data_IF_824314891539
#
_entry.id   IF_824314891539
#
_cell.length_a   1.000
_cell.length_b   1.000
_cell.length_c   1.000
_cell.angle_alpha   90.00
_cell.angle_beta   90.00
_cell.angle_gamma   90.00
#
_symmetry.space_group_name_H-M   'P 1'
#
loop_
_entity.id
_entity.type
_entity.pdbx_description
1 polymer ?
#
# COMPACT_ATOMS: atom_id res chain seq x y z
N UNK A 1 -22.19 47.56 -54.82
CA UNK A 1 -22.72 47.42 -53.34
C UNK A 1 -22.80 46.06 -52.72
N UNK A 2 -23.58 45.11 -53.63
CA UNK A 2 -24.00 43.55 -52.96
C UNK A 2 -22.64 43.03 -52.72
N UNK A 3 -21.78 42.79 -53.43
CA UNK A 3 -20.52 42.05 -53.12
C UNK A 3 -19.82 42.33 -52.04
N UNK A 4 -19.62 43.69 -51.61
CA UNK A 4 -18.62 43.70 -50.04
C UNK A 4 -19.45 43.25 -49.64
N UNK A 5 -20.82 43.33 -49.16
CA UNK A 5 -21.82 42.86 -48.20
C UNK A 5 -21.60 41.22 -47.77
N UNK A 6 -21.51 40.64 -49.07
CA UNK A 6 -21.02 38.99 -48.88
C UNK A 6 -19.68 38.78 -48.28
N UNK A 7 -18.64 39.43 -48.89
CA UNK A 7 -17.05 39.46 -48.33
C UNK A 7 -16.82 39.89 -46.96
N UNK A 8 -17.78 40.71 -46.00
CA UNK A 8 -17.73 41.22 -44.60
C UNK A 8 -18.69 40.25 -44.18
N UNK A 9 -19.22 39.67 -44.31
CA UNK A 9 -20.22 38.36 -43.76
C UNK A 9 -19.32 37.04 -43.65
N UNK A 10 -19.31 36.98 -44.66
CA UNK A 10 -17.98 35.54 -44.75
C UNK A 10 -16.95 35.73 -43.50
N UNK A 11 -16.31 36.78 -43.70
CA UNK A 11 -15.20 37.38 -42.83
C UNK A 11 -15.74 37.19 -41.48
N UNK A 12 -16.79 37.42 -40.97
CA UNK A 12 -17.10 37.31 -39.44
C UNK A 12 -17.73 36.34 -39.24
N UNK A 13 -18.61 35.02 -40.30
CA UNK A 13 -18.85 33.81 -39.70
C UNK A 13 -17.33 33.35 -39.98
N UNK A 14 -16.40 33.38 -40.63
CA UNK A 14 -15.19 32.77 -40.04
C UNK A 14 -14.62 33.42 -38.90
N UNK A 15 -14.31 34.36 -38.44
CA UNK A 15 -13.89 34.51 -37.24
C UNK A 15 -14.86 34.18 -35.64
N UNK A 16 -15.82 34.14 -36.21
CA UNK A 16 -16.46 33.26 -34.83
C UNK A 16 -16.49 31.82 -35.14
N UNK A 17 -16.19 30.91 -36.24
CA UNK A 17 -16.33 29.57 -36.26
C UNK A 17 -14.50 29.50 -35.53
N UNK A 18 -13.77 30.41 -36.39
CA UNK A 18 -12.35 30.11 -35.52
C UNK A 18 -12.12 30.09 -33.86
N UNK A 19 -13.38 30.86 -33.38
CA UNK A 19 -13.12 31.29 -32.08
C UNK A 19 -13.89 30.44 -31.39
N UNK A 20 -15.27 29.81 -32.10
CA UNK A 20 -15.27 28.54 -31.41
C UNK A 20 -14.58 27.22 -31.14
N UNK A 21 -13.80 27.34 -32.01
CA UNK A 21 -13.05 26.10 -32.12
C UNK A 21 -12.12 26.07 -31.56
N UNK A 22 -11.23 27.88 -31.17
CA UNK A 22 -10.46 28.03 -30.38
C UNK A 22 -10.51 27.86 -28.81
N UNK A 23 -12.15 28.00 -28.51
CA UNK A 23 -13.05 27.81 -27.11
C UNK A 23 -13.00 26.68 -27.05
N UNK A 24 -13.67 25.58 -27.70
CA UNK A 24 -13.80 24.57 -26.96
C UNK A 24 -12.74 23.73 -27.03
N UNK A 25 -11.40 23.57 -27.71
CA UNK A 25 -10.16 23.45 -27.36
C UNK A 25 -9.48 23.80 -26.77
N UNK A 26 -9.82 24.99 -25.66
CA UNK A 26 -9.58 25.98 -24.34
C UNK A 26 -10.11 25.02 -23.34
N UNK A 27 -11.58 24.42 -23.42
CA UNK A 27 -12.34 23.80 -22.82
C UNK A 27 -11.79 22.44 -22.46
N UNK A 28 -11.35 21.77 -23.52
CA UNK A 28 -11.06 20.17 -23.04
C UNK A 28 -9.69 20.08 -22.69
N UNK A 29 -8.90 20.99 -22.83
CA UNK A 29 -7.73 21.20 -22.19
C UNK A 29 -7.19 21.43 -20.91
N UNK A 30 -7.83 22.16 -20.01
CA UNK A 30 -8.11 22.69 -18.94
C UNK A 30 -8.94 21.18 -18.02
N UNK A 31 -10.09 20.65 -18.55
CA UNK A 31 -10.57 19.29 -17.12
C UNK A 31 -9.51 18.20 -17.20
N UNK A 32 -8.66 18.10 -17.97
CA UNK A 32 -7.69 16.71 -17.87
C UNK A 32 -6.80 16.94 -17.18
N UNK A 33 -6.39 18.31 -17.10
CA UNK A 33 -4.83 19.01 -15.67
C UNK A 33 -5.90 18.81 -14.25
N UNK A 34 -7.25 19.52 -14.19
CA UNK A 34 -7.57 19.35 -12.88
C UNK A 34 -7.82 18.45 -12.27
N UNK A 35 -8.22 17.28 -12.69
CA UNK A 35 -8.82 15.73 -12.74
C UNK A 35 -7.59 15.29 -11.80
N UNK A 36 -6.50 15.03 -13.26
CA UNK A 36 -5.12 14.50 -12.60
C UNK A 36 -4.55 15.31 -11.33
N UNK A 37 -4.18 16.78 -11.51
CA UNK A 37 -4.13 17.24 -9.89
C UNK A 37 -4.67 17.00 -8.90
N UNK A 38 -5.99 17.30 -8.67
CA UNK A 38 -6.43 16.11 -7.89
C UNK A 38 -6.73 14.71 -7.21
N UNK A 39 -6.63 14.07 -8.35
CA UNK A 39 -5.91 12.56 -7.70
C UNK A 39 -4.51 12.76 -7.41
N UNK A 40 -3.74 13.25 -8.01
CA UNK A 40 -2.31 13.32 -7.06
C UNK A 40 -2.51 13.80 -5.92
N UNK A 41 -3.40 14.96 -5.45
CA UNK A 41 -3.13 15.59 -4.01
C UNK A 41 -4.12 14.02 -2.86
N UNK A 42 -4.74 13.27 -3.47
CA UNK A 42 -5.24 12.25 -2.99
C UNK A 42 -4.38 11.28 -2.82
N UNK A 43 -3.59 11.06 -3.29
CA UNK A 43 -2.32 10.00 -3.54
C UNK A 43 -1.21 10.14 -2.39
N UNK A 44 -1.23 11.36 -2.62
CA UNK A 44 0.37 11.65 -1.38
C UNK A 44 -0.43 11.89 -0.26
N UNK A 45 -1.71 12.25 -0.23
CA UNK A 45 -1.96 12.53 1.31
C UNK A 45 -2.06 10.85 1.88
N UNK A 46 -2.55 10.08 1.42
CA UNK A 46 -2.74 8.15 1.52
C UNK A 46 -1.22 8.33 1.57
N UNK A 47 -0.29 8.27 0.85
CA UNK A 47 1.31 8.17 1.04
C UNK A 47 1.53 8.84 2.48
N UNK A 48 1.36 9.75 2.48
CA UNK A 48 1.55 10.50 3.77
C UNK A 48 1.07 10.07 4.95
N UNK A 49 0.24 9.62 4.75
CA UNK A 49 -0.85 8.56 6.36
C UNK A 49 -0.52 7.26 5.99
N UNK A 50 -0.10 6.81 5.51
CA UNK A 50 0.57 5.32 5.28
C UNK A 50 1.76 5.29 5.70
N UNK A 51 3.13 5.99 5.48
CA UNK A 51 4.15 6.16 5.74
C UNK A 51 4.06 6.92 7.28
N UNK A 52 3.46 7.44 7.93
CA UNK A 52 2.88 8.65 9.29
C UNK A 52 3.13 6.45 10.20
N UNK A 53 1.63 6.03 9.38
CA UNK A 53 1.21 4.59 10.21
C UNK A 53 2.70 3.67 10.54
N UNK A 54 3.36 3.30 9.42
CA UNK A 54 4.29 2.31 8.95
C UNK A 54 5.60 2.86 9.91
N UNK A 55 5.72 4.19 10.48
CA UNK A 55 6.96 4.79 10.77
C UNK A 55 6.55 4.73 12.47
N UNK A 56 5.50 5.20 12.90
CA UNK A 56 4.84 4.96 14.33
C UNK A 56 4.86 3.79 14.56
N UNK A 57 4.28 2.52 13.85
CA UNK A 57 4.33 1.22 14.21
C UNK A 57 5.99 0.34 14.25
N UNK A 58 6.84 1.03 13.64
CA UNK A 58 8.39 0.76 13.74
C UNK A 58 8.75 1.13 14.94
N UNK A 59 8.81 2.35 15.45
CA UNK A 59 8.85 2.94 16.52
C UNK A 59 8.48 2.11 17.66
N UNK A 60 7.24 1.61 17.38
CA UNK A 60 6.74 0.90 18.93
C UNK A 60 7.06 -0.17 18.78
N UNK A 61 7.93 -0.61 17.95
CA UNK A 61 8.31 -1.89 17.32
C UNK A 61 7.35 -3.00 17.11
N UNK A 62 6.18 -2.20 16.63
CA UNK A 62 4.50 -3.24 16.10
C UNK A 62 4.69 -3.75 14.90
N UNK A 63 5.78 -3.34 13.89
CA UNK A 63 6.22 -3.97 13.23
C UNK A 63 6.55 -5.12 12.82
N UNK A 64 7.59 -5.02 13.99
CA UNK A 64 8.50 -6.39 14.00
C UNK A 64 7.73 -7.37 14.63
N UNK A 65 6.74 -7.46 15.58
CA UNK A 65 5.89 -8.33 16.63
C UNK A 65 5.26 -8.48 15.45
N UNK A 66 4.27 -7.88 14.92
CA UNK A 66 3.92 -8.74 13.35
C UNK A 66 4.04 -8.93 12.24
N UNK A 67 5.41 -9.54 11.91
CA UNK A 67 6.62 -9.94 11.08
C UNK A 67 6.13 -11.58 11.73
N UNK A 68 6.75 -11.65 13.27
CA UNK A 68 6.99 -12.43 13.78
C UNK A 68 5.84 -13.08 14.73
N UNK A 69 4.75 -12.30 14.21
CA UNK A 69 3.45 -13.08 14.42
C UNK A 69 2.96 -14.53 13.65
N UNK A 70 3.66 -15.17 14.32
CA UNK A 70 3.30 -16.77 13.35
C UNK A 70 3.15 -18.07 14.19
N UNK A 71 2.40 -18.28 13.80
CA UNK A 71 2.08 -20.00 14.73
C UNK A 71 2.84 -20.93 13.94
N UNK A 72 4.10 -21.39 14.78
CA UNK A 72 5.16 -22.57 14.18
C UNK A 72 4.44 -24.09 14.16
N UNK A 73 2.68 -24.24 14.58
CA UNK A 73 2.36 -25.48 14.35
C UNK A 73 1.48 -25.45 13.15
N UNK A 74 0.94 -24.51 13.30
CA UNK A 74 0.15 -24.28 11.80
C UNK A 74 0.52 -23.67 10.58
N UNK A 75 1.89 -23.49 10.48
CA UNK A 75 2.95 -22.84 9.28
C UNK A 75 2.06 -21.80 9.00
N UNK A 76 1.07 -20.41 9.71
CA UNK A 76 0.39 -19.54 8.91
C UNK A 76 0.89 -18.75 10.60
N UNK A 77 0.45 -16.92 9.91
CA UNK A 77 0.11 -16.10 11.16
C UNK A 77 -1.10 -16.51 11.61
N UNK A 78 -1.15 -16.50 13.46
CA UNK A 78 -2.11 -16.40 13.82
C UNK A 78 -3.78 -16.09 13.44
N UNK A 79 -4.44 -17.37 14.15
CA UNK A 79 -5.63 -16.58 13.72
C UNK A 79 -6.34 -16.72 12.24
N UNK A 80 -5.12 -16.58 11.03
CA UNK A 80 -6.04 -17.06 10.00
C UNK A 80 -6.86 -18.06 9.47
N UNK A 81 -7.34 -17.79 7.99
CA UNK A 81 -8.20 -19.34 7.37
C UNK A 81 -7.05 -20.02 6.87
N UNK A 82 -7.11 -21.07 6.28
CA UNK A 82 -6.35 -21.86 5.74
C UNK A 82 -5.73 -21.18 4.37
N UNK A 83 -5.81 -20.22 3.60
CA UNK A 83 -5.22 -18.82 2.89
C UNK A 83 -4.09 -18.65 3.81
N UNK A 84 -3.96 -18.64 4.92
CA UNK A 84 -2.64 -18.10 5.64
C UNK A 84 -2.53 -16.62 5.47
N UNK A 85 -3.49 -15.89 5.10
CA UNK A 85 -3.22 -14.39 5.24
C UNK A 85 -4.82 -14.01 6.16
N UNK A 86 -4.98 -13.00 6.14
CA UNK A 86 -6.33 -12.03 6.46
C UNK A 86 -6.90 -11.70 5.38
N UNK A 87 -8.03 -11.76 5.54
CA UNK A 87 -9.24 -10.79 4.02
C UNK A 87 -10.10 -9.86 4.91
N UNK A 88 -10.38 -10.31 6.06
CA UNK A 88 -11.67 -9.54 6.45
C UNK A 88 -11.53 -8.46 7.52
N UNK A 89 -10.35 -8.05 7.18
CA UNK A 89 -9.63 -6.90 8.30
C UNK A 89 -8.07 -7.64 8.96
N UNK A 90 -7.60 -6.32 9.86
CA UNK A 90 -5.72 -7.46 10.03
C UNK A 90 -5.94 -7.71 11.20
N UNK A 91 -4.88 -8.35 11.43
CA UNK A 91 -4.49 -9.34 13.15
C UNK A 91 -4.98 -8.26 13.85
N UNK A 92 -5.17 -9.26 14.97
CA UNK A 92 -5.39 -8.12 16.47
C UNK A 92 -3.82 -8.18 17.25
N UNK A 93 -3.04 -7.12 16.25
CA UNK A 93 -1.88 -6.85 16.92
C UNK A 93 -2.12 -4.89 16.74
N UNK A 94 -1.07 -4.60 17.33
CA UNK A 94 -0.60 -3.56 17.58
C UNK A 94 -0.89 -2.61 16.62
N UNK A 95 0.10 -2.74 15.36
CA UNK A 95 -0.05 -2.78 14.03
C UNK A 95 -1.00 -2.56 13.26
N UNK A 96 -2.24 -3.99 13.47
CA UNK A 96 -3.24 -4.24 12.90
C UNK A 96 -4.29 -3.28 13.42
N UNK A 97 -4.32 -2.99 14.90
CA UNK A 97 -5.24 -1.84 15.44
C UNK A 97 -4.84 -0.21 14.89
N UNK A 98 -3.41 -0.08 14.00
CA UNK A 98 -3.45 1.17 13.73
C UNK A 98 -4.10 1.56 12.52
N UNK A 99 -3.81 0.37 11.84
CA UNK A 99 -4.27 0.37 10.27
C UNK A 99 -5.80 0.52 10.39
N UNK A 100 -6.47 -0.32 11.29
CA UNK A 100 -8.22 -0.36 11.53
C UNK A 100 -8.53 1.06 11.69
N UNK A 101 -7.58 1.91 12.74
CA UNK A 101 -8.14 3.40 12.79
C UNK A 101 -7.69 4.54 12.07
N UNK A 102 -7.01 4.13 10.82
CA UNK A 102 -6.25 4.96 9.64
C UNK A 102 -7.70 4.54 8.62
N UNK A 103 -7.91 3.55 8.48
CA UNK A 103 -8.51 3.37 7.42
C UNK A 103 -10.16 3.00 7.25
N UNK A 104 -10.11 1.94 8.24
CA UNK A 104 -11.66 1.46 8.10
C UNK A 104 -12.89 2.23 7.98
N UNK A 105 -13.35 2.99 8.60
CA UNK A 105 -14.12 4.24 8.62
C UNK A 105 -13.97 5.47 7.45
N UNK A 106 -12.82 5.17 6.14
CA UNK A 106 -13.00 6.13 5.75
C UNK A 106 -12.79 5.50 4.04
N UNK A 107 -13.80 4.06 4.07
CA UNK A 107 -13.69 3.35 2.82
C UNK A 107 -12.31 3.49 2.14
N UNK A 108 -11.03 3.15 2.65
CA UNK A 108 -9.59 2.77 2.07
C UNK A 108 -9.55 1.44 2.28
N UNK A 109 -9.76 0.46 1.50
CA UNK A 109 -9.30 -0.89 0.99
C UNK A 109 -7.48 -0.63 1.14
N UNK A 110 -6.47 -1.78 1.76
CA UNK A 110 -5.18 -2.19 1.89
C UNK A 110 -5.05 -3.32 1.74
N UNK A 111 -4.27 -3.73 1.01
CA UNK A 111 -2.97 -5.07 1.33
C UNK A 111 -2.41 -4.44 2.00
N UNK A 112 -1.77 -5.54 2.81
CA UNK A 112 -0.04 -6.24 3.86
C UNK A 112 0.16 -7.12 3.36
N UNK A 113 1.61 -6.69 2.81
CA UNK A 113 2.72 -7.99 1.98
C UNK A 113 4.37 -7.16 2.86
N UNK A 114 4.48 -8.75 3.02
CA UNK A 114 5.99 -9.29 3.93
C UNK A 114 6.70 -9.40 2.64
N UNK A 115 8.08 -8.52 2.43
CA UNK A 115 8.51 -8.68 1.39
C UNK A 115 10.12 -9.40 2.08
N UNK A 116 10.82 -9.81 2.04
CA UNK A 116 11.77 -10.90 2.18
C UNK A 116 12.81 -11.42 1.17
N UNK A 117 14.06 -11.89 1.66
CA UNK A 117 14.98 -12.64 1.02
C UNK A 117 15.24 -14.05 1.13
N UNK A 118 15.47 -14.88 -0.07
CA UNK A 118 16.34 -16.13 0.36
C UNK A 118 18.09 -15.50 0.14
N UNK A 119 18.35 -17.23 1.24
CA UNK A 119 19.85 -16.80 1.12
C UNK A 119 20.43 -16.80 -0.39
N UNK A 120 19.55 -17.34 -1.36
CA UNK A 120 20.19 -16.95 -2.90
C UNK A 120 20.49 -15.60 -3.32
N UNK A 121 19.32 -14.44 -2.86
CA UNK A 121 18.97 -13.15 -2.87
C UNK A 121 17.66 -13.03 -3.65
N UNK A 122 16.93 -13.94 -3.84
CA UNK A 122 15.43 -14.02 -4.43
C UNK A 122 14.77 -13.52 -3.39
N UNK A 123 13.79 -12.55 -4.07
CA UNK A 123 13.03 -12.11 -3.35
C UNK A 123 11.96 -12.73 -3.42
N UNK A 124 11.26 -13.13 -1.82
CA UNK A 124 9.54 -12.97 -1.86
C UNK A 124 8.87 -12.03 -1.33
N UNK A 125 7.66 -12.69 -1.86
CA UNK A 125 6.46 -12.25 -0.77
C UNK A 125 5.18 -12.56 -0.03
N UNK A 126 5.30 -12.28 0.70
CA UNK A 126 4.01 -13.43 1.49
C UNK A 126 2.89 -12.29 2.25
N UNK A 127 1.54 -12.48 1.58
CA UNK A 127 0.62 -11.71 2.09
C UNK A 127 0.28 -11.77 3.30
N UNK A 128 0.46 -10.97 4.37
CA UNK A 128 -0.66 -10.55 5.71
C UNK A 128 -1.81 -10.54 5.32
N UNK A 129 -2.34 -9.61 4.80
CA UNK A 129 -3.58 -8.72 4.74
C UNK A 129 -3.93 -8.94 2.82
N UNK A 130 -5.25 -9.61 2.43
CA UNK A 130 -5.27 -8.94 1.37
C UNK A 130 -6.96 -8.66 1.43
N UNK A 131 -7.40 -7.74 1.01
CA UNK A 131 -8.41 -7.26 0.87
C UNK A 131 -9.24 -7.34 -0.22
N UNK A 132 -8.15 -7.33 -1.48
CA UNK A 132 -8.76 -7.63 -2.93
C UNK A 132 -7.68 -6.72 -3.81
N UNK A 133 -8.38 -6.69 -4.68
CA UNK A 133 -7.26 -6.04 -5.80
C UNK A 133 -6.92 -4.62 -6.02
N UNK A 134 -6.30 -3.90 -5.84
CA UNK A 134 -5.84 -2.37 -5.84
C UNK A 134 -6.12 -1.99 -6.88
N UNK A 135 -7.31 -0.53 -6.85
CA UNK A 135 -7.53 0.41 -7.93
C UNK A 135 -6.29 0.83 -9.05
N UNK A 136 -6.35 1.09 -9.54
CA UNK A 136 -5.10 1.80 -10.50
C UNK A 136 -4.43 3.36 -9.97
N UNK A 137 -5.16 3.72 -8.89
CA UNK A 137 -4.53 4.76 -8.05
C UNK A 137 -4.07 4.20 -6.99
N UNK A 138 -3.98 2.99 -6.95
CA UNK A 138 -3.63 2.68 -5.51
C UNK A 138 -2.06 2.99 -4.97
N UNK A 139 -1.51 3.22 -3.85
CA UNK A 139 -1.35 3.87 -3.33
C UNK A 139 0.34 3.09 -2.44
N UNK A 140 1.43 2.65 -2.71
CA UNK A 140 2.09 1.90 -1.92
C UNK A 140 3.21 2.88 -1.04
N UNK A 141 3.32 1.97 -0.08
CA UNK A 141 4.08 2.70 1.26
C UNK A 141 4.83 1.35 1.84
N UNK A 142 5.92 1.75 2.40
CA UNK A 142 7.13 0.40 3.03
C UNK A 142 7.86 0.72 4.08
N UNK A 143 8.06 0.08 4.62
CA UNK A 143 8.86 -0.05 5.90
C UNK A 143 10.12 -1.28 6.42
N UNK A 144 11.06 -1.04 6.34
CA UNK A 144 11.84 -2.33 6.62
C UNK A 144 12.35 -2.69 8.05
N UNK A 145 12.02 -3.77 8.41
CA UNK A 145 12.69 -4.44 9.78
C UNK A 145 13.76 -5.35 9.69
N UNK A 146 14.61 -5.20 10.64
CA UNK A 146 15.76 -6.30 10.38
C UNK A 146 15.32 -7.72 11.80
N UNK A 147 15.19 -8.34 10.96
CA UNK A 147 14.82 -9.36 11.98
C UNK A 147 16.89 -9.96 12.44
N UNK A 148 16.62 -10.48 13.60
CA UNK A 148 17.73 -10.96 14.05
C UNK A 148 17.64 -12.56 14.67
N UNK A 149 18.87 -13.31 14.77
CA UNK A 149 18.58 -14.56 15.47
C UNK A 149 17.79 -14.92 16.58
N UNK A 150 18.29 -14.10 17.22
CA UNK A 150 17.47 -13.97 18.89
C UNK A 150 15.79 -13.86 18.99
N UNK A 151 15.28 -13.04 17.79
CA UNK A 151 14.41 -12.63 17.85
C UNK A 151 12.87 -13.30 18.13
N UNK A 152 12.61 -13.54 19.28
CA UNK A 152 11.56 -14.29 19.41
C UNK A 152 10.10 -14.51 18.46
N UNK A 153 9.71 -15.47 18.24
CA UNK A 153 8.30 -15.36 17.69
C UNK A 153 7.07 -14.78 18.58
N UNK A 154 6.08 -14.68 18.16
CA UNK A 154 4.84 -13.82 19.09
C UNK A 154 3.65 -14.56 18.95
N UNK A 155 2.92 -14.91 20.24
CA UNK A 155 1.73 -15.99 20.48
C UNK A 155 0.42 -15.05 19.66
N UNK A 156 -0.48 -15.26 19.78
CA UNK A 156 -1.86 -15.02 19.32
C UNK A 156 -2.23 -13.98 20.10
N UNK A 157 -1.51 -13.15 21.65
CA UNK A 157 -1.95 -12.80 21.66
C UNK A 157 -0.89 -11.12 22.14
N UNK A 158 -0.12 -11.12 20.96
CA UNK A 158 1.09 -10.24 20.70
C UNK A 158 1.94 -10.59 21.77
N UNK A 159 2.18 -11.81 22.33
CA UNK A 159 3.43 -11.74 22.84
C UNK A 159 4.18 -12.48 22.87
N UNK A 160 5.83 -12.20 23.15
CA UNK A 160 6.44 -12.96 22.88
C UNK A 160 6.74 -14.30 23.70
N UNK A 161 7.07 -15.77 22.36
CA UNK A 161 6.67 -16.90 23.32
C UNK A 161 7.93 -17.60 23.82
N UNK A 162 8.28 -17.85 24.99
CA UNK A 162 9.70 -17.86 25.71
C UNK A 162 9.94 -19.05 25.07
N UNK A 163 11.41 -19.29 25.14
CA UNK A 163 12.32 -20.11 24.18
C UNK A 163 12.26 -20.00 22.61
N UNK A 164 11.00 -19.69 22.15
CA UNK A 164 10.58 -19.85 20.95
C UNK A 164 11.17 -18.50 20.20
N UNK A 165 12.66 -18.70 19.08
CA UNK A 165 13.07 -18.01 18.53
C UNK A 165 12.98 -17.97 16.93
N UNK A 166 13.00 -17.29 16.00
CA UNK A 166 13.20 -17.08 13.96
C UNK A 166 14.35 -18.43 14.17
N UNK A 167 15.36 -18.91 14.67
CA UNK A 167 16.79 -19.74 14.92
C UNK A 167 15.87 -20.82 15.08
N UNK A 168 15.19 -21.17 15.99
CA UNK A 168 14.60 -22.62 16.64
C UNK A 168 13.22 -22.87 16.04
N UNK A 169 12.64 -22.00 15.70
CA UNK A 169 11.27 -22.40 15.09
C UNK A 169 11.32 -23.03 13.79
N UNK A 170 10.47 -24.12 13.78
CA UNK A 170 10.98 -25.59 12.60
C UNK A 170 10.08 -25.12 11.46
N UNK A 171 9.25 -24.21 10.89
CA UNK A 171 8.17 -24.04 10.50
C UNK A 171 8.21 -21.95 9.89
N UNK A 172 9.60 -21.16 10.41
CA UNK A 172 9.02 -20.19 10.05
C UNK A 172 9.11 -19.73 8.99
N UNK A 173 8.69 -18.67 7.81
CA UNK A 173 8.77 -18.41 6.33
C UNK A 173 9.47 -17.72 6.05
N UNK A 174 10.32 -17.34 7.13
CA UNK A 174 11.57 -16.48 6.35
C UNK A 174 12.43 -17.37 6.44
N UNK A 175 13.56 -17.60 5.54
CA UNK A 175 15.08 -18.40 5.82
C UNK A 175 15.92 -17.42 6.35
N UNK A 176 16.81 -18.03 6.94
CA UNK A 176 18.21 -17.37 7.49
C UNK A 176 19.04 -17.03 6.33
N UNK A 177 19.50 -15.70 6.37
CA UNK A 177 20.36 -15.33 5.68
C UNK A 177 21.36 -15.17 5.46
N UNK A 178 21.88 -15.50 6.95
CA UNK A 178 23.73 -16.28 7.62
C UNK A 178 24.01 -14.65 7.94
N UNK A 179 25.43 -14.85 8.97
CA UNK A 179 25.31 -13.72 9.98
C UNK A 179 24.50 -13.83 11.16
N UNK A 180 24.65 -12.25 11.83
CA UNK A 180 23.69 -12.22 12.91
C UNK A 180 22.38 -11.57 12.47
N UNK A 181 22.43 -11.67 11.73
CA UNK A 181 20.80 -10.81 10.55
C UNK A 181 20.27 -12.09 10.18
N UNK A 182 19.12 -12.37 10.98
CA UNK A 182 17.99 -13.71 10.18
C UNK A 182 17.67 -13.24 8.79
N UNK A 183 17.19 -12.41 8.86
CA UNK A 183 16.80 -11.94 7.34
C UNK A 183 16.03 -10.23 7.92
N UNK A 184 16.01 -9.94 6.44
CA UNK A 184 15.75 -8.10 6.45
C UNK A 184 14.18 -8.62 5.78
N UNK A 185 13.14 -8.23 6.20
CA UNK A 185 12.01 -8.02 5.81
C UNK A 185 11.71 -6.49 5.63
N UNK A 186 10.71 -6.28 4.26
CA UNK A 186 9.74 -4.70 4.35
C UNK A 186 8.63 -5.38 4.15
N UNK A 187 8.10 -4.66 5.25
CA UNK A 187 6.54 -4.24 5.29
C UNK A 187 6.17 -3.35 4.52
N UNK A 188 4.90 -3.85 3.03
CA UNK A 188 4.78 -3.34 2.31
C UNK A 188 2.57 -3.13 2.50
N UNK A 189 2.57 -1.71 2.54
CA UNK A 189 1.16 -1.24 3.03
C UNK A 189 0.86 -0.44 1.06
N UNK A 190 0.04 -1.35 0.70
CA UNK A 190 -0.91 -0.86 -0.67
C UNK A 190 -2.41 -0.20 -0.18
N UNK A 191 -2.65 1.21 -0.43
CA UNK A 191 -3.40 1.37 -0.28
C UNK A 191 -4.62 2.00 -1.05
N UNK A 192 -6.11 2.24 -1.64
CA UNK A 192 -6.95 2.51 -2.22
C UNK A 192 -8.17 2.86 -1.63
N UNK A 193 -8.96 3.56 -2.80
CA UNK A 193 -10.18 3.95 -2.20
C UNK A 193 -11.07 2.98 -3.23
N UNK A 194 -12.41 2.57 -2.14
CA UNK A 194 -13.56 1.75 -3.15
C UNK A 194 -14.30 2.88 -3.32
#
# INVERSE_FOLDING_TARGET
MRGQAHTLEAIVAGLLLLSSIIFALQATAVTPLSASTSSQHIENQQRSVTNGILSAAAEEGALKSTVLYWNNSSERFHNTTDLGYYTNGPPNTTFGRMLSRAFDDRSISYNVRIVFQKPNGERLRRPLIDQGVPSDNAVVAGRTVTITDDDPLYSASEEPIPGMNVTNATSFYMQDTGANVYNVARVEVITWRI
#
